data_IF_963737744390
#
_entry.id   IF_963737744390
#
_cell.length_a   1.000
_cell.length_b   1.000
_cell.length_c   1.000
_cell.angle_alpha   90.00
_cell.angle_beta   90.00
_cell.angle_gamma   90.00
#
_symmetry.space_group_name_H-M   'P 1'
#
loop_
_entity.id
_entity.type
_entity.pdbx_description
1 polymer ?
#
# COMPACT_ATOMS: atom_id res chain seq x y z
N UNK A 1 -36.79 -11.03 -79.10
CA UNK A 1 -36.01 -11.71 -78.74
C UNK A 1 -34.61 -11.13 -77.91
N UNK A 2 -34.40 -11.61 -76.73
CA UNK A 2 -33.26 -11.22 -75.98
C UNK A 2 -33.12 -9.81 -75.72
N UNK A 3 -32.42 -9.52 -74.14
CA UNK A 3 -32.46 -10.27 -73.41
C UNK A 3 -31.82 -9.36 -71.85
N UNK A 4 -32.31 -9.56 -70.54
CA UNK A 4 -32.03 -9.55 -69.62
C UNK A 4 -30.40 -8.78 -69.22
N UNK A 5 -30.62 -8.15 -68.14
CA UNK A 5 -29.52 -7.84 -67.02
C UNK A 5 -29.75 -6.72 -66.23
N UNK A 6 -30.11 -6.81 -65.24
CA UNK A 6 -29.43 -5.74 -63.67
C UNK A 6 -28.67 -5.00 -63.76
N UNK A 7 -28.59 -3.71 -63.14
CA UNK A 7 -27.43 -3.43 -62.91
C UNK A 7 -28.06 -2.33 -61.79
N UNK A 8 -27.84 -2.73 -60.87
CA UNK A 8 -28.01 -1.80 -59.22
C UNK A 8 -26.78 -0.86 -58.91
N UNK A 9 -26.38 -0.08 -58.74
CA UNK A 9 -25.43 1.14 -58.88
C UNK A 9 -25.59 1.99 -57.38
N UNK A 10 -25.35 1.04 -56.49
CA UNK A 10 -24.96 1.46 -54.89
C UNK A 10 -23.32 1.86 -54.88
N UNK A 11 -22.74 2.58 -53.59
CA UNK A 11 -21.60 2.87 -53.11
C UNK A 11 -20.89 3.96 -53.95
N UNK A 12 -20.72 5.30 -53.77
CA UNK A 12 -19.39 5.11 -52.49
C UNK A 12 -19.57 6.39 -51.80
N UNK A 13 -20.52 6.45 -50.53
CA UNK A 13 -19.60 7.23 -49.16
C UNK A 13 -18.77 7.58 -49.16
N UNK A 14 -17.74 7.97 -49.67
CA UNK A 14 -16.30 8.38 -49.21
C UNK A 14 -16.33 9.79 -48.04
N UNK A 15 -16.61 8.16 -46.84
CA UNK A 15 -15.93 8.82 -45.57
C UNK A 15 -14.85 8.41 -45.28
N UNK A 16 -13.99 9.58 -45.63
CA UNK A 16 -12.39 9.02 -45.46
C UNK A 16 -12.41 9.39 -43.99
N UNK A 17 -12.48 7.93 -43.30
CA UNK A 17 -11.99 7.99 -42.40
C UNK A 17 -10.58 7.90 -42.46
N UNK A 18 -9.87 8.96 -41.70
CA UNK A 18 -9.26 9.45 -40.94
C UNK A 18 -8.53 8.40 -40.22
N UNK A 19 -7.84 7.10 -40.36
CA UNK A 19 -7.50 6.44 -39.44
C UNK A 19 -7.06 7.20 -38.09
N UNK A 20 -7.88 7.52 -37.30
CA UNK A 20 -6.99 8.09 -35.81
C UNK A 20 -6.13 7.53 -35.40
N UNK A 21 -4.80 7.95 -36.17
CA UNK A 21 -3.52 7.73 -35.53
C UNK A 21 -3.34 7.99 -34.17
N UNK A 22 -4.11 6.52 -33.35
CA UNK A 22 -3.93 6.67 -31.53
C UNK A 22 -2.30 6.82 -31.32
N UNK A 23 -1.32 7.69 -31.40
CA UNK A 23 -0.01 7.58 -31.63
C UNK A 23 0.09 8.58 -30.23
N UNK A 24 0.67 8.68 -29.43
CA UNK A 24 1.05 9.34 -27.98
C UNK A 24 2.29 9.21 -28.58
N UNK A 25 2.93 10.51 -27.71
CA UNK A 25 4.30 11.12 -27.68
C UNK A 25 5.00 11.13 -25.89
N UNK A 26 5.98 10.14 -26.03
CA UNK A 26 6.61 9.77 -25.01
C UNK A 26 7.80 11.08 -24.67
N UNK A 27 8.16 12.22 -24.10
CA UNK A 27 9.17 13.22 -24.86
C UNK A 27 10.33 12.83 -22.59
N UNK A 28 11.10 12.17 -22.73
CA UNK A 28 11.91 12.10 -21.86
C UNK A 28 12.27 13.40 -21.52
N UNK A 29 13.18 13.24 -20.28
CA UNK A 29 13.95 14.72 -19.60
C UNK A 29 15.17 14.88 -20.37
N UNK A 30 15.71 13.53 -21.33
CA UNK A 30 16.83 14.31 -21.77
C UNK A 30 16.57 15.14 -23.14
N UNK A 31 15.67 15.00 -23.51
CA UNK A 31 14.93 15.99 -24.80
C UNK A 31 14.54 14.84 -25.81
N UNK A 32 14.88 13.54 -25.80
CA UNK A 32 14.34 12.78 -26.51
C UNK A 32 13.07 12.32 -26.73
N UNK A 33 12.57 11.73 -27.85
CA UNK A 33 10.75 11.45 -27.85
C UNK A 33 10.54 10.27 -28.63
N UNK A 34 10.11 9.31 -28.15
CA UNK A 34 9.43 8.33 -28.65
C UNK A 34 7.92 8.21 -28.51
N UNK A 35 7.72 7.93 -29.89
CA UNK A 35 6.21 7.26 -30.45
C UNK A 35 5.84 6.48 -30.11
N UNK A 36 4.81 6.67 -29.72
CA UNK A 36 4.36 4.96 -28.87
C UNK A 36 2.81 4.81 -28.60
N UNK A 37 2.53 3.68 -28.28
CA UNK A 37 0.65 3.63 -27.56
C UNK A 37 0.97 3.27 -26.25
N UNK A 38 0.62 4.58 -25.31
CA UNK A 38 0.79 4.01 -23.80
C UNK A 38 -0.14 2.70 -24.06
N UNK A 39 0.08 1.85 -22.82
CA UNK A 39 -0.51 0.76 -22.76
C UNK A 39 -0.85 1.32 -21.40
N UNK A 40 0.03 1.60 -20.04
CA UNK A 40 -0.36 1.36 -18.81
C UNK A 40 0.74 2.73 -18.14
N UNK A 41 0.29 3.54 -17.34
CA UNK A 41 0.81 4.41 -16.46
C UNK A 41 1.00 3.87 -15.15
N UNK A 42 2.23 3.65 -14.41
CA UNK A 42 2.01 3.71 -13.09
C UNK A 42 2.53 4.80 -12.26
N UNK A 43 2.42 4.94 -10.98
CA UNK A 43 3.22 5.84 -10.07
C UNK A 43 5.00 6.05 -10.87
N UNK A 44 5.51 5.09 -10.86
CA UNK A 44 7.07 4.80 -10.97
C UNK A 44 7.75 4.15 -12.31
N UNK A 45 6.73 3.46 -13.15
CA UNK A 45 6.92 3.42 -14.77
C UNK A 45 5.66 3.99 -15.54
N UNK A 46 6.04 3.66 -16.94
CA UNK A 46 5.51 3.51 -18.16
C UNK A 46 5.44 2.51 -19.27
N UNK A 47 4.58 1.68 -19.27
CA UNK A 47 4.36 0.95 -20.25
C UNK A 47 3.68 1.12 -21.24
N UNK A 48 4.81 0.98 -22.79
CA UNK A 48 4.42 1.32 -24.49
C UNK A 48 4.39 0.16 -25.44
N UNK A 49 3.99 -0.14 -26.07
CA UNK A 49 4.47 -0.12 -27.57
C UNK A 49 4.71 0.29 -28.42
N UNK A 50 5.71 0.52 -29.30
CA UNK A 50 6.69 1.42 -30.06
C UNK A 50 5.50 2.08 -31.37
N UNK A 51 5.18 3.05 -31.49
CA UNK A 51 4.12 3.51 -32.83
C UNK A 51 4.74 2.48 -34.20
N UNK A 52 3.59 2.11 -34.79
CA UNK A 52 3.43 1.38 -36.10
C UNK A 52 3.92 0.16 -35.97
N UNK A 53 4.18 -0.73 -34.76
CA UNK A 53 4.62 -2.24 -34.54
C UNK A 53 3.88 -2.67 -33.07
N UNK A 54 1.95 -2.27 -33.56
CA UNK A 54 1.21 -2.68 -32.61
C UNK A 54 1.13 -4.29 -31.97
N UNK A 55 1.83 -4.74 -32.43
CA UNK A 55 1.86 -6.28 -31.99
C UNK A 55 3.51 -6.54 -31.45
N UNK A 56 4.52 -5.73 -31.69
CA UNK A 56 5.38 -5.36 -30.54
C UNK A 56 5.67 -5.53 -29.01
N UNK A 57 6.90 -5.59 -28.77
CA UNK A 57 6.81 -6.21 -27.72
C UNK A 57 6.65 -5.12 -26.48
N UNK A 58 6.05 -5.31 -25.60
CA UNK A 58 5.81 -4.48 -24.54
C UNK A 58 7.10 -3.63 -23.83
N UNK A 59 7.52 -2.28 -23.88
CA UNK A 59 8.37 -1.81 -22.93
C UNK A 59 7.90 -0.71 -21.64
N UNK A 60 8.86 -1.01 -20.89
CA UNK A 60 8.81 -0.22 -19.77
C UNK A 60 9.52 0.86 -19.30
N UNK A 61 8.94 1.60 -19.05
CA UNK A 61 10.33 2.81 -18.79
C UNK A 61 10.14 3.88 -17.38
N UNK A 62 10.65 3.88 -16.93
CA UNK A 62 10.86 4.37 -15.31
C UNK A 62 10.34 5.93 -15.75
N UNK A 63 9.22 6.62 -14.69
CA UNK A 63 8.26 7.80 -15.05
C UNK A 63 9.02 8.52 -14.88
N UNK A 64 10.19 8.35 -13.82
CA UNK A 64 11.07 9.57 -13.58
C UNK A 64 12.32 9.93 -14.25
N UNK A 65 12.45 9.11 -15.90
CA UNK A 65 12.69 9.65 -17.22
C UNK A 65 12.36 10.20 -18.60
N UNK A 66 10.60 10.64 -17.77
CA UNK A 66 9.99 11.25 -18.32
C UNK A 66 9.97 12.34 -18.39
N UNK A 67 9.57 13.50 -19.02
CA UNK A 67 9.56 14.65 -19.05
C UNK A 67 8.08 15.56 -19.20
N UNK A 68 7.45 14.40 -20.29
CA UNK A 68 5.76 14.60 -20.23
C UNK A 68 5.23 13.88 -21.28
N UNK A 69 3.95 13.60 -21.27
CA UNK A 69 3.29 12.44 -22.02
C UNK A 69 2.31 13.33 -23.03
N UNK A 70 2.34 13.07 -24.37
CA UNK A 70 1.22 13.99 -25.03
C UNK A 70 0.38 13.00 -25.76
N UNK A 71 -0.92 12.61 -24.95
CA UNK A 71 -1.88 11.71 -25.95
C UNK A 71 -2.25 11.95 -27.52
N UNK A 72 -2.68 11.00 -27.96
CA UNK A 72 -2.97 11.26 -29.14
C UNK A 72 -4.60 11.75 -29.37
N UNK A 73 -5.27 12.02 -28.16
CA UNK A 73 -6.22 13.24 -27.97
C UNK A 73 -5.89 14.58 -27.82
N UNK A 74 -5.07 14.66 -27.79
CA UNK A 74 -4.38 15.86 -27.25
C UNK A 74 -3.82 16.48 -26.20
N UNK A 75 -4.08 15.82 -25.18
CA UNK A 75 -4.04 16.07 -23.66
C UNK A 75 -2.65 15.54 -23.17
N UNK A 76 -2.02 16.34 -22.46
CA UNK A 76 -0.88 16.39 -22.00
C UNK A 76 -0.61 16.47 -20.55
N UNK A 77 0.19 15.16 -20.35
CA UNK A 77 0.78 15.21 -18.69
C UNK A 77 2.04 15.67 -18.81
N UNK A 78 2.47 16.56 -17.93
CA UNK A 78 4.27 16.83 -17.59
C UNK A 78 4.27 16.16 -16.37
N UNK A 79 5.96 15.57 -16.33
CA UNK A 79 6.42 14.67 -15.15
C UNK A 79 7.80 15.68 -14.88
N UNK A 80 8.22 16.53 -14.22
CA UNK A 80 9.11 17.48 -14.27
C UNK A 80 9.81 16.82 -13.20
N UNK A 81 10.64 17.17 -12.82
CA UNK A 81 11.82 16.57 -11.87
C UNK A 81 12.45 18.28 -11.51
N UNK A 82 11.47 19.07 -10.63
CA UNK A 82 12.13 19.97 -10.12
C UNK A 82 12.59 19.90 -9.09
N UNK A 83 14.37 19.82 -8.87
CA UNK A 83 15.09 20.90 -8.03
C UNK A 83 15.14 21.83 -8.02
N UNK A 84 14.29 22.49 -6.44
CA UNK A 84 15.07 23.65 -6.28
C UNK A 84 16.64 24.27 -6.31
N UNK A 85 17.10 24.67 -7.01
CA UNK A 85 18.28 25.21 -6.63
C UNK A 85 18.37 26.86 -5.70
N UNK A 86 18.55 27.08 -5.03
CA UNK A 86 19.38 28.24 -4.56
C UNK A 86 19.92 28.66 -3.15
N UNK A 87 20.69 28.08 -2.45
CA UNK A 87 21.65 28.66 -1.71
C UNK A 87 20.05 28.96 -0.27
N UNK A 88 20.97 28.48 1.15
CA UNK A 88 21.73 28.69 2.03
C UNK A 88 22.29 27.62 3.01
N UNK A 89 23.34 27.60 3.45
CA UNK A 89 23.97 26.99 4.39
C UNK A 89 23.07 25.53 4.95
N UNK A 90 23.51 24.28 5.08
CA UNK A 90 23.19 23.33 6.23
C UNK A 90 23.32 24.17 7.96
N UNK A 91 22.27 23.94 8.49
CA UNK A 91 23.14 23.43 9.56
C UNK A 91 21.89 21.70 9.54
N UNK A 92 22.33 21.00 9.92
CA UNK A 92 21.78 19.81 11.08
C UNK A 92 20.68 20.06 11.65
N UNK A 93 19.51 19.17 10.85
CA UNK A 93 17.74 19.54 11.14
C UNK A 93 16.89 18.84 11.07
N UNK A 94 16.76 17.96 11.80
CA UNK A 94 15.92 17.22 12.56
C UNK A 94 14.20 17.77 11.35
N UNK A 95 14.06 16.67 10.62
CA UNK A 95 12.63 16.79 9.96
C UNK A 95 12.34 15.91 10.32
N UNK A 96 10.82 15.65 11.48
CA UNK A 96 9.97 15.06 12.06
C UNK A 96 9.04 15.60 10.79
N UNK A 97 8.74 14.37 9.97
CA UNK A 97 7.20 14.49 9.18
C UNK A 97 6.13 13.71 10.23
N UNK A 98 5.58 14.83 10.63
CA UNK A 98 4.13 14.56 11.73
C UNK A 98 3.28 13.55 10.79
N UNK A 99 2.89 12.99 11.29
CA UNK A 99 1.70 11.78 10.78
C UNK A 99 0.73 11.52 11.76
N UNK A 100 0.38 12.76 12.48
CA UNK A 100 -0.69 12.88 13.95
C UNK A 100 -2.08 13.18 13.34
N UNK A 101 -2.47 11.60 13.61
CA UNK A 101 -3.91 11.80 14.09
C UNK A 101 -4.60 11.62 15.38
N UNK A 102 -3.47 10.88 16.31
CA UNK A 102 -3.59 10.88 17.40
C UNK A 102 -4.06 12.10 18.66
N UNK A 103 -5.16 12.50 18.67
CA UNK A 103 -5.94 13.39 19.75
C UNK A 103 -6.01 13.43 20.79
N UNK A 104 -4.95 12.17 21.24
CA UNK A 104 -5.43 11.40 22.73
C UNK A 104 -4.94 12.06 24.04
N UNK A 105 -5.67 11.99 25.59
CA UNK A 105 -5.50 12.30 26.27
C UNK A 105 -3.79 11.82 26.64
N UNK A 106 -3.58 13.33 27.15
CA UNK A 106 -2.15 12.99 27.74
C UNK A 106 -1.81 12.68 29.55
N UNK A 107 -3.21 12.57 29.71
CA UNK A 107 -3.52 12.73 31.13
C UNK A 107 -3.02 10.89 31.45
N UNK A 108 -2.24 11.02 32.34
CA UNK A 108 -1.90 9.49 33.16
C UNK A 108 -3.12 9.48 34.25
N UNK A 109 -4.15 8.85 34.21
CA UNK A 109 -4.89 8.70 35.58
C UNK A 109 -4.08 7.62 36.51
N UNK A 110 -3.30 8.13 37.61
CA UNK A 110 -3.04 7.42 38.27
C UNK A 110 -3.38 5.79 38.99
N UNK A 111 -4.81 5.86 38.79
CA UNK A 111 -5.83 5.27 39.16
C UNK A 111 -6.35 4.12 37.95
N UNK A 112 -5.87 4.68 36.91
CA UNK A 112 -6.07 4.25 35.51
C UNK A 112 -6.01 2.22 35.71
N UNK A 113 -6.72 1.52 35.24
CA UNK A 113 -7.50 0.18 35.74
C UNK A 113 -6.26 -0.58 34.41
N UNK A 114 -6.17 -1.46 35.24
CA UNK A 114 -5.25 -2.70 33.97
C UNK A 114 -5.94 -3.31 32.76
N UNK A 115 -6.24 -3.14 31.71
CA UNK A 115 -7.29 -3.98 31.22
C UNK A 115 -6.96 -5.29 30.74
N UNK A 116 -8.01 -6.07 30.73
CA UNK A 116 -7.99 -6.95 30.20
C UNK A 116 -8.66 -7.78 29.36
N UNK A 117 -8.52 -9.34 28.69
CA UNK A 117 -9.57 -9.54 27.43
C UNK A 117 -10.66 -9.22 27.78
N UNK A 118 -11.76 -9.22 28.65
CA UNK A 118 -13.02 -8.29 28.56
C UNK A 118 -12.83 -6.84 27.89
N UNK A 119 -11.95 -6.12 28.48
CA UNK A 119 -12.17 -5.15 28.17
C UNK A 119 -11.86 -4.26 26.45
N UNK A 120 -11.10 -5.56 25.47
CA UNK A 120 -11.09 -5.17 24.56
C UNK A 120 -12.58 -5.10 23.74
N UNK A 121 -13.79 -5.69 23.98
CA UNK A 121 -14.80 -5.20 23.42
C UNK A 121 -15.64 -4.21 24.09
N UNK A 122 -15.49 -3.52 25.67
CA UNK A 122 -16.13 -2.75 26.46
C UNK A 122 -16.85 -1.36 25.05
N UNK A 123 -17.64 -0.56 24.74
CA UNK A 123 -17.63 0.54 24.02
C UNK A 123 -16.70 1.71 24.68
N UNK A 124 -16.80 1.47 26.01
CA UNK A 124 -16.19 2.83 26.48
C UNK A 124 -14.66 3.08 26.82
N UNK A 125 -14.42 1.83 26.28
CA UNK A 125 -12.44 1.64 26.87
C UNK A 125 -11.83 2.38 25.72
N UNK A 126 -10.70 3.19 25.61
CA UNK A 126 -9.89 3.50 24.76
C UNK A 126 -9.47 2.72 23.88
N UNK A 127 -9.26 2.76 22.42
CA UNK A 127 -8.22 2.17 21.73
C UNK A 127 -7.07 3.14 21.08
N UNK A 128 -5.71 2.86 21.39
CA UNK A 128 -4.83 3.58 20.15
C UNK A 128 -4.92 2.54 18.97
N UNK A 129 -4.77 2.53 17.68
CA UNK A 129 -4.24 1.97 16.77
C UNK A 129 -3.03 2.26 16.28
N UNK A 130 -2.07 1.15 16.56
CA UNK A 130 -0.57 1.57 15.83
C UNK A 130 -0.32 1.33 14.66
N UNK A 131 -1.03 0.73 13.82
CA UNK A 131 -0.91 0.77 12.37
C UNK A 131 -0.33 -1.14 12.29
N UNK A 132 0.32 -1.45 11.33
CA UNK A 132 0.99 -3.10 10.74
C UNK A 132 2.52 -2.66 11.14
N UNK A 133 2.93 -4.03 12.38
CA UNK A 133 4.05 -4.17 12.62
C UNK A 133 4.79 -5.25 11.67
N UNK A 134 5.77 -5.04 10.93
CA UNK A 134 6.67 -5.80 9.67
C UNK A 134 7.43 -6.66 10.11
N UNK A 135 7.96 -6.28 11.96
CA UNK A 135 9.71 -6.39 11.82
C UNK A 135 9.57 -8.19 12.20
N UNK A 136 8.68 -8.48 12.03
CA UNK A 136 8.59 -10.46 12.27
C UNK A 136 7.99 -10.79 11.26
N UNK A 137 7.79 -10.11 9.51
CA UNK A 137 7.05 -10.31 8.72
C UNK A 137 8.36 -11.95 7.79
N UNK A 138 7.41 -12.63 7.20
CA UNK A 138 8.50 -13.16 6.08
C UNK A 138 7.72 -13.32 5.10
N UNK A 139 8.76 -12.95 3.76
CA UNK A 139 8.35 -13.19 2.66
C UNK A 139 8.36 -14.14 1.97
N UNK A 140 7.55 -15.57 1.71
CA UNK A 140 7.51 -16.81 1.14
C UNK A 140 7.22 -16.65 -0.32
N UNK A 141 7.56 -17.09 -0.97
CA UNK A 141 8.00 -17.63 -2.31
C UNK A 141 8.99 -16.74 -3.12
N UNK A 142 10.20 -17.16 -3.26
CA UNK A 142 11.36 -16.32 -3.09
C UNK A 142 11.25 -15.69 -4.85
N UNK A 143 11.00 -16.18 -5.46
CA UNK A 143 10.39 -15.60 -6.92
C UNK A 143 10.00 -14.67 -7.43
N UNK A 144 8.76 -14.29 -6.01
CA UNK A 144 7.97 -13.36 -6.29
C UNK A 144 7.88 -12.28 -5.72
N UNK A 145 9.29 -12.12 -5.16
CA UNK A 145 10.01 -10.92 -3.67
C UNK A 145 11.79 -10.56 -4.44
N UNK A 146 11.83 -10.27 -5.77
CA UNK A 146 13.11 -9.67 -6.79
C UNK A 146 14.07 -9.04 -6.28
N UNK A 147 12.91 -8.04 -5.50
CA UNK A 147 13.47 -6.54 -4.95
C UNK A 147 12.84 -6.62 -3.38
N UNK A 148 13.58 -7.63 -2.13
CA UNK A 148 13.04 -7.49 -0.83
C UNK A 148 13.50 -6.12 -0.57
N UNK A 149 14.78 -5.62 -0.76
CA UNK A 149 15.00 -4.16 -0.41
C UNK A 149 14.33 -3.15 -0.38
N UNK A 150 13.62 -2.99 -2.11
CA UNK A 150 12.60 -2.40 -2.29
C UNK A 150 11.38 -2.34 -0.97
N UNK A 151 11.10 -3.61 -0.87
CA UNK A 151 9.84 -3.74 -0.09
C UNK A 151 9.95 -3.53 1.23
N UNK A 152 11.56 -3.96 1.98
CA UNK A 152 11.47 -3.16 3.00
C UNK A 152 11.48 -1.53 3.50
N UNK A 153 12.47 -1.17 2.22
CA UNK A 153 12.53 0.33 2.77
C UNK A 153 11.24 1.32 1.89
N UNK A 154 10.87 1.03 1.45
CA UNK A 154 9.29 2.00 0.19
C UNK A 154 8.13 1.48 0.52
N UNK A 155 7.63 -0.33 0.36
CA UNK A 155 6.64 -0.86 0.51
C UNK A 155 6.20 -0.40 2.06
N UNK A 156 6.64 -0.89 2.79
CA UNK A 156 5.97 -1.46 3.82
C UNK A 156 5.78 -0.02 4.72
N UNK A 157 5.98 1.17 4.71
CA UNK A 157 6.08 2.44 5.35
C UNK A 157 4.71 2.79 4.24
N UNK A 158 4.59 2.58 3.19
CA UNK A 158 3.74 3.01 2.11
C UNK A 158 2.21 2.52 2.35
N UNK A 159 2.25 0.78 3.30
CA UNK A 159 0.85 0.27 3.33
C UNK A 159 0.57 1.14 4.94
N UNK A 160 1.43 1.25 5.78
CA UNK A 160 0.90 1.96 6.74
C UNK A 160 0.23 3.12 6.63
N UNK A 161 0.78 4.03 5.99
CA UNK A 161 -0.02 5.39 4.89
C UNK A 161 -0.93 4.79 4.33
N UNK A 162 -1.35 4.17 3.83
CA UNK A 162 -2.37 3.97 2.95
C UNK A 162 -3.74 3.71 3.77
N UNK A 163 -3.81 3.04 4.90
CA UNK A 163 -4.75 3.05 6.14
C UNK A 163 -5.15 4.22 5.99
N UNK A 164 -4.36 5.29 6.83
CA UNK A 164 -5.04 6.69 7.11
C UNK A 164 -4.96 7.64 5.91
N UNK A 165 -4.62 7.17 4.71
CA UNK A 165 -5.54 7.77 3.52
C UNK A 165 -6.54 7.18 3.20
N UNK A 166 -6.84 6.13 2.97
CA UNK A 166 -8.33 5.26 3.74
C UNK A 166 -9.09 4.90 4.24
N UNK A 167 -8.81 5.56 5.42
CA UNK A 167 -9.68 5.72 6.81
C UNK A 167 -10.82 4.88 6.62
N UNK A 168 -11.82 5.33 5.59
CA UNK A 168 -13.37 4.86 5.40
C UNK A 168 -13.45 3.50 5.06
N UNK A 169 -12.17 2.85 4.34
CA UNK A 169 -12.21 1.75 4.11
C UNK A 169 -11.44 -0.04 5.04
N UNK A 170 -10.74 1.64 6.20
CA UNK A 170 -10.22 0.96 7.23
C UNK A 170 -10.82 1.37 8.80
N UNK A 171 -11.84 1.45 8.52
CA UNK A 171 -12.41 2.21 9.75
C UNK A 171 -12.68 0.89 10.87
N UNK A 172 -11.58 0.85 11.86
CA UNK A 172 -11.10 0.27 12.82
C UNK A 172 -12.30 0.64 13.79
N UNK A 173 -12.54 1.69 14.50
CA UNK A 173 -13.51 2.70 15.09
C UNK A 173 -14.91 1.77 14.84
N UNK A 174 -15.50 1.96 13.87
CA UNK A 174 -17.12 1.31 13.39
C UNK A 174 -16.61 0.37 13.50
N UNK A 175 -15.74 -0.72 13.63
CA UNK A 175 -15.30 -1.75 13.13
C UNK A 175 -16.05 -2.61 14.65
N UNK A 176 -14.67 -1.67 15.49
CA UNK A 176 -14.97 -2.23 16.99
C UNK A 176 -16.12 -1.25 17.87
N UNK A 177 -16.71 -0.55 17.51
CA UNK A 177 -18.37 -0.02 17.71
C UNK A 177 -17.69 1.00 18.99
N UNK A 178 -16.50 1.51 18.94
CA UNK A 178 -15.75 2.82 19.85
C UNK A 178 -16.26 4.05 19.38
N UNK A 179 -16.13 5.04 20.50
CA UNK A 179 -16.19 6.04 20.56
C UNK A 179 -15.45 6.37 20.38
N UNK A 180 -14.28 6.28 21.10
CA UNK A 180 -12.93 6.68 21.35
C UNK A 180 -11.90 5.50 20.90
N UNK A 181 -11.64 6.22 20.07
CA UNK A 181 -10.33 5.33 18.83
C UNK A 181 -9.42 6.40 17.99
N UNK A 182 -8.44 6.42 18.74
CA UNK A 182 -7.52 6.97 18.33
C UNK A 182 -5.90 6.30 17.08
N UNK A 183 -5.70 6.98 16.22
CA UNK A 183 -4.61 6.46 15.57
C UNK A 183 -3.11 6.76 15.82
N UNK A 184 -2.21 6.37 16.29
CA UNK A 184 -1.02 6.55 16.33
C UNK A 184 0.34 5.76 15.75
N UNK A 185 0.58 5.91 14.33
CA UNK A 185 1.72 5.38 13.78
C UNK A 185 2.91 5.64 14.12
N UNK A 186 3.28 6.61 14.90
CA UNK A 186 4.99 6.79 15.24
C UNK A 186 5.58 5.64 15.84
N UNK A 187 4.61 5.45 16.73
CA UNK A 187 5.25 4.40 17.27
C UNK A 187 5.85 3.34 16.38
N UNK A 188 5.35 3.04 15.11
CA UNK A 188 5.78 1.79 14.30
C UNK A 188 7.03 2.79 13.58
N UNK A 189 7.16 4.46 13.59
CA UNK A 189 7.73 4.59 12.48
C UNK A 189 9.51 4.32 12.44
N UNK A 190 9.95 3.51 11.53
CA UNK A 190 11.38 3.75 11.12
C UNK A 190 11.68 1.88 11.73
N UNK A 191 10.98 1.68 12.29
CA UNK A 191 10.56 -0.11 12.76
C UNK A 191 11.34 -0.99 12.06
N UNK A 192 10.78 -0.45 10.46
CA UNK A 192 10.76 -1.51 9.39
C UNK A 192 12.35 -1.75 9.03
N UNK A 193 13.27 -0.62 9.81
CA UNK A 193 14.30 -0.42 9.12
C UNK A 193 15.61 -1.18 9.98
N UNK A 194 14.95 -2.17 10.79
CA UNK A 194 15.54 -3.36 11.92
C UNK A 194 15.50 -4.60 10.99
N UNK A 195 14.99 -4.59 9.86
CA UNK A 195 14.69 -5.52 8.81
C UNK A 195 15.81 -5.90 7.78
N UNK A 196 16.38 -6.65 7.96
CA UNK A 196 17.37 -7.28 6.65
C UNK A 196 16.79 -8.07 5.60
N UNK A 197 16.13 -7.29 4.47
CA UNK A 197 15.27 -7.74 3.63
C UNK A 197 15.79 -9.39 2.57
N UNK A 198 17.03 -9.40 2.78
CA UNK A 198 17.18 -10.70 2.78
C UNK A 198 16.86 -12.17 3.52
N UNK A 199 16.92 -11.80 4.86
CA UNK A 199 16.45 -12.93 6.07
C UNK A 199 14.98 -13.27 6.46
N UNK A 200 14.51 -12.11 5.30
CA UNK A 200 12.89 -12.25 5.46
C UNK A 200 12.37 -13.35 4.29
N UNK A 201 13.30 -13.37 3.46
CA UNK A 201 12.98 -13.84 2.33
C UNK A 201 12.90 -15.51 2.24
N UNK A 202 11.84 -16.27 2.06
CA UNK A 202 11.99 -17.62 2.47
C UNK A 202 11.20 -18.94 1.25
N UNK A 203 11.21 -19.70 1.04
CA UNK A 203 10.30 -20.78 0.49
C UNK A 203 9.47 -21.91 1.40
N UNK A 204 10.10 -21.63 2.86
CA UNK A 204 8.91 -22.16 3.74
C UNK A 204 8.15 -21.81 4.37
N UNK A 205 7.28 -22.58 4.93
CA UNK A 205 6.21 -21.66 5.72
C UNK A 205 6.69 -21.41 6.71
N UNK A 206 5.94 -20.04 7.45
CA UNK A 206 6.50 -19.42 8.79
C UNK A 206 5.15 -19.88 9.57
N UNK A 207 5.32 -20.11 10.71
CA UNK A 207 4.34 -19.63 11.60
C UNK A 207 5.30 -19.28 12.78
N UNK A 208 4.54 -17.78 13.12
CA UNK A 208 4.67 -17.42 14.55
C UNK A 208 4.14 -17.23 16.05
N UNK A 209 4.77 -17.60 17.05
CA UNK A 209 4.34 -18.06 18.59
C UNK A 209 3.94 -17.00 18.72
N UNK A 210 2.54 -16.62 19.92
CA UNK A 210 2.32 -15.87 20.45
C UNK A 210 3.68 -15.23 21.47
N UNK A 211 4.57 -16.13 21.73
CA UNK A 211 5.63 -16.06 22.18
C UNK A 211 6.53 -14.78 22.08
N UNK A 212 6.74 -14.76 20.61
CA UNK A 212 7.29 -13.73 19.86
C UNK A 212 6.61 -12.69 19.75
N UNK A 213 5.21 -12.87 19.70
CA UNK A 213 4.78 -11.48 19.34
C UNK A 213 4.46 -10.57 20.64
N UNK A 214 4.61 -11.44 21.93
CA UNK A 214 4.66 -11.26 23.52
C UNK A 214 5.64 -10.48 23.54
N UNK A 215 7.04 -10.39 22.88
CA UNK A 215 8.25 -10.28 23.13
C UNK A 215 8.62 -8.81 22.22
N UNK A 216 8.09 -9.15 21.04
CA UNK A 216 7.62 -7.88 20.28
C UNK A 216 6.69 -6.59 20.89
N UNK A 217 5.63 -6.97 21.61
CA UNK A 217 4.97 -5.99 22.41
C UNK A 217 5.67 -5.71 23.48
N UNK A 218 6.54 -6.35 24.11
CA UNK A 218 7.48 -5.84 25.45
C UNK A 218 8.31 -4.72 24.62
N UNK A 219 8.42 -4.66 23.45
CA UNK A 219 9.82 -4.04 22.91
C UNK A 219 8.94 -2.00 22.88
N UNK A 220 7.59 -2.44 23.08
CA UNK A 220 6.82 -1.29 22.50
C UNK A 220 7.36 0.06 23.41
N UNK A 221 6.98 1.29 22.84
CA UNK A 221 7.01 2.56 23.89
C UNK A 221 5.57 3.75 23.12
N UNK A 222 4.56 3.50 23.22
CA UNK A 222 3.70 4.30 22.91
C UNK A 222 3.32 5.19 23.40
N UNK A 223 3.43 6.35 22.96
CA UNK A 223 3.04 7.64 23.51
C UNK A 223 1.73 7.89 24.52
N UNK A 224 0.57 7.32 24.23
CA UNK A 224 -0.67 7.08 24.87
C UNK A 224 -0.04 6.60 26.35
N UNK A 225 -0.26 6.78 27.64
CA UNK A 225 -0.15 6.32 28.74
C UNK A 225 -1.33 5.07 29.11
N UNK A 226 -2.21 5.20 28.41
CA UNK A 226 -3.09 4.17 28.85
C UNK A 226 -4.49 4.00 27.88
N UNK A 227 -5.29 2.70 28.03
CA UNK A 227 -6.05 2.26 27.31
C UNK A 227 -5.51 1.03 26.86
N UNK A 228 -6.56 0.11 25.61
CA UNK A 228 -5.87 -0.87 24.75
C UNK A 228 -5.33 0.02 23.54
N UNK A 229 -4.22 -1.01 23.32
CA UNK A 229 -3.39 -0.82 22.31
C UNK A 229 -3.65 -1.70 21.39
N UNK A 230 -3.81 -1.47 19.73
CA UNK A 230 -4.14 -2.56 18.58
C UNK A 230 -2.95 -2.25 17.87
N UNK A 231 -2.62 -3.43 17.44
CA UNK A 231 -1.47 -3.25 16.23
C UNK A 231 -1.93 -4.75 15.80
N UNK A 232 -1.54 -4.74 14.09
CA UNK A 232 -1.28 -5.98 13.24
C UNK A 232 -0.32 -6.32 13.22
N UNK A 233 0.09 -7.31 13.46
CA UNK A 233 1.76 -7.58 13.75
C UNK A 233 1.53 -8.75 12.37
N UNK A 234 2.17 -8.50 11.01
CA UNK A 234 2.51 -9.14 9.71
C UNK A 234 3.46 -10.39 10.11
N UNK A 235 2.50 -11.92 9.98
CA UNK A 235 3.73 -12.80 10.22
C UNK A 235 3.93 -13.48 8.29
N UNK A 236 3.01 -13.03 7.60
CA UNK A 236 3.72 -13.51 6.31
C UNK A 236 3.11 -13.09 4.72
N UNK A 237 3.50 -12.54 3.89
CA UNK A 237 3.18 -12.33 2.81
C UNK A 237 3.68 -13.33 1.95
N UNK A 238 2.73 -14.25 1.36
CA UNK A 238 3.11 -15.33 0.62
C UNK A 238 2.52 -15.40 -0.64
N UNK A 239 3.55 -15.85 -1.62
CA UNK A 239 3.27 -15.73 -3.07
C UNK A 239 3.16 -17.79 -3.47
N UNK A 240 2.97 -17.95 -2.48
CA UNK A 240 3.17 -19.82 -2.99
C UNK A 240 1.85 -20.24 -2.75
N UNK A 241 0.97 -19.28 -2.06
CA UNK A 241 -0.18 -19.75 -1.35
C UNK A 241 -1.30 -18.73 -1.79
N UNK A 242 -0.68 -17.64 -2.19
CA UNK A 242 -1.59 -16.25 -2.54
C UNK A 242 -1.92 -15.84 -1.49
N UNK A 243 -1.40 -15.50 -0.15
CA UNK A 243 -1.71 -15.73 1.33
C UNK A 243 -1.25 -14.39 2.31
N UNK A 244 -2.04 -13.63 2.80
CA UNK A 244 -1.00 -12.92 3.32
C UNK A 244 -1.88 -12.85 5.09
N UNK A 245 -0.89 -13.72 5.92
CA UNK A 245 -1.14 -13.72 7.01
C UNK A 245 -1.01 -12.99 8.63
N UNK A 246 -1.42 -12.45 8.93
CA UNK A 246 -1.51 -11.69 10.40
C UNK A 246 -2.58 -11.64 11.74
N UNK A 247 -1.77 -11.20 12.87
CA UNK A 247 -2.34 -10.56 13.95
C UNK A 247 -2.73 -10.02 14.25
N UNK A 248 -3.59 -9.89 14.75
CA UNK A 248 -4.44 -8.55 15.92
C UNK A 248 -4.33 -8.77 17.27
N UNK A 249 -3.49 -8.32 17.62
CA UNK A 249 -3.29 -8.30 19.09
C UNK A 249 -3.36 -6.87 19.84
N UNK A 250 -4.16 -7.20 20.48
CA UNK A 250 -4.44 -6.00 21.73
C UNK A 250 -3.28 -6.20 22.84
N UNK A 251 -3.01 -5.00 23.22
CA UNK A 251 -2.40 -5.18 24.57
C UNK A 251 -2.96 -4.06 25.62
N UNK A 252 -2.79 -4.29 26.84
CA UNK A 252 -2.94 -2.66 27.83
C UNK A 252 -1.55 -2.00 27.53
N UNK A 253 -1.91 -0.52 27.23
CA UNK A 253 -1.06 0.66 27.02
C UNK A 253 0.48 0.58 27.82
N UNK A 254 -0.14 1.01 29.05
CA UNK A 254 0.70 0.87 30.71
C UNK A 254 1.60 0.05 30.56
N UNK A 255 1.21 -1.30 30.59
CA UNK A 255 2.00 -2.36 31.15
C UNK A 255 2.45 -3.16 29.85
N UNK A 256 1.82 -3.26 28.67
CA UNK A 256 2.32 -4.04 27.63
C UNK A 256 2.01 -5.16 27.70
N UNK A 257 0.87 -5.87 28.93
CA UNK A 257 0.49 -6.95 28.73
C UNK A 257 -0.50 -7.15 26.97
N UNK A 258 0.16 -8.37 26.85
CA UNK A 258 -1.02 -9.14 25.76
C UNK A 258 -2.31 -9.31 26.18
N UNK A 259 -3.76 -8.06 26.00
CA UNK A 259 -4.51 -8.98 26.22
C UNK A 259 -5.46 -9.78 25.19
N UNK A 260 -4.84 -9.92 24.24
CA UNK A 260 -6.05 -10.79 23.19
C UNK A 260 -4.97 -10.92 21.84
N UNK A 261 -4.96 -11.59 21.33
CA UNK A 261 -4.06 -12.28 19.82
C UNK A 261 -4.89 -13.17 19.20
N UNK A 262 -5.22 -12.28 18.00
CA UNK A 262 -6.33 -13.07 16.96
C UNK A 262 -5.76 -13.11 15.36
N UNK A 263 -5.44 -14.72 15.25
CA UNK A 263 -5.01 -14.83 13.98
C UNK A 263 -5.65 -15.02 12.71
N UNK A 264 -5.73 -13.82 11.94
CA UNK A 264 -6.58 -14.13 10.48
C UNK A 264 -5.48 -13.63 9.26
N UNK A 265 -6.41 -14.29 7.80
CA UNK A 265 -5.62 -13.98 6.61
C UNK A 265 -6.35 -13.50 5.50
N UNK A 266 -5.84 -13.14 4.91
CA UNK A 266 -6.95 -13.00 3.55
C UNK A 266 -6.22 -13.25 1.99
N UNK A 267 -6.82 -13.11 0.99
CA UNK A 267 -6.22 -13.16 -0.43
C UNK A 267 -5.72 -11.93 -1.30
N UNK A 268 -4.74 -11.94 -1.48
CA UNK A 268 -3.95 -10.81 -1.96
C UNK A 268 -4.79 -10.72 -3.76
N UNK A 269 -4.75 -9.12 -3.90
CA UNK A 269 -5.57 -9.04 -5.16
C UNK A 269 -5.06 -7.75 -5.49
N UNK A 270 -5.07 -6.95 -6.60
CA UNK A 270 -5.00 -5.62 -7.52
C UNK A 270 -3.76 -5.40 -7.75
N UNK A 271 -3.37 -4.40 -8.38
CA UNK A 271 -2.55 -3.89 -9.28
C UNK A 271 -1.14 -3.08 -8.35
N UNK A 272 0.24 -3.73 -8.14
CA UNK A 272 1.17 -2.77 -7.46
C UNK A 272 1.36 -4.33 -6.06
N UNK A 273 2.27 -4.22 -6.08
CA UNK A 273 2.68 -4.60 -4.47
C UNK A 273 2.21 -3.76 -3.53
N UNK A 274 1.80 -2.69 -3.32
CA UNK A 274 1.43 -2.13 -2.40
C UNK A 274 -0.12 -2.19 -1.80
N UNK A 275 -0.88 -3.01 -3.02
CA UNK A 275 -2.58 -2.54 -3.16
C UNK A 275 -2.59 -4.39 -2.87
N UNK A 276 -1.81 -4.75 -3.47
CA UNK A 276 -1.38 -6.58 -3.44
C UNK A 276 -1.73 -7.23 -1.89
N UNK A 277 -0.73 -6.19 -1.51
CA UNK A 277 -0.43 -6.88 -0.13
C UNK A 277 -1.31 -5.82 1.25
N UNK A 278 -2.04 -5.22 0.61
CA UNK A 278 -2.67 -4.41 1.80
C UNK A 278 -4.39 -5.17 1.49
N UNK A 279 -4.75 -5.60 0.25
CA UNK A 279 -5.81 -6.61 0.01
C UNK A 279 -6.18 -7.33 1.36
N UNK A 280 -4.65 -8.13 1.59
CA UNK A 280 -5.32 -9.69 2.96
C UNK A 280 -5.53 -8.14 4.29
N UNK A 281 -4.78 -7.30 4.43
CA UNK A 281 -5.40 -6.94 5.66
C UNK A 281 -6.62 -6.00 5.79
N UNK A 282 -7.60 -5.63 4.69
CA UNK A 282 -8.83 -5.44 3.99
C UNK A 282 -9.93 -6.92 4.77
N UNK A 283 -9.66 -8.12 3.76
CA UNK A 283 -9.95 -8.79 4.26
C UNK A 283 -9.99 -9.63 5.56
N UNK A 284 -8.89 -9.35 6.02
CA UNK A 284 -8.35 -9.86 7.72
C UNK A 284 -9.58 -8.97 8.66
N UNK A 285 -9.52 -7.76 8.39
CA UNK A 285 -10.13 -6.59 9.29
C UNK A 285 -11.67 -7.19 9.26
N UNK A 286 -12.45 -7.22 7.78
CA UNK A 286 -13.84 -8.05 7.07
C UNK A 286 -14.16 -8.98 8.30
N UNK A 287 -13.39 -10.19 8.04
CA UNK A 287 -13.21 -11.23 9.19
C UNK A 287 -13.64 -11.27 10.57
N UNK A 288 -12.49 -10.64 11.09
CA UNK A 288 -12.95 -9.73 12.28
C UNK A 288 -13.92 -9.33 12.75
N UNK A 289 -14.67 -8.38 12.08
CA UNK A 289 -15.75 -7.62 11.84
C UNK A 289 -16.82 -8.99 12.16
N UNK A 290 -17.06 -9.63 11.70
CA UNK A 290 -18.52 -10.88 12.00
C UNK A 290 -18.06 -11.69 13.32
N UNK A 291 -16.86 -11.67 13.79
CA UNK A 291 -16.96 -12.06 15.05
C UNK A 291 -17.15 -10.80 16.42
N UNK A 292 -18.10 -9.82 16.15
CA UNK A 292 -18.19 -8.99 16.77
C UNK A 292 -19.59 -8.29 17.05
#
# INVERSE_FOLDING_TARGET
MRSLSIAILILISTCVLKAQTTVDTIRLSSGETVLAVVKEITPDEIKYVVAGNPDGPLFVMPKSKVQSITYSNGVKEEYTSTLPSQGTSHPSGNSSRNYDNYQGRTSIDANAKEYEFGDRTNRNTPIVYYGIDFTLVKFVGSSGFNDPAKIVDVYLDKINQKIIMEQDKYDMGVLFKRRDFDIDLEMLSGRNRSINPYDVVTNSNNNLSEVQIRELISTYNPQAQEGIGLVVVMESLNKLREQGTMYFTFFDIKTKKVVDIRKASGEPSGFGITNYWMKPVYEAIKKLKRSY
#
